data_IF_068025453584
#
_entry.id   IF_068025453584
#
_cell.length_a   1.000
_cell.length_b   1.000
_cell.length_c   1.000
_cell.angle_alpha   90.00
_cell.angle_beta   90.00
_cell.angle_gamma   90.00
#
_symmetry.space_group_name_H-M   'P 1'
#
loop_
_entity.id
_entity.type
_entity.pdbx_description
1 polymer ?
#
# COMPACT_ATOMS: atom_id res chain seq x y z
N UNK A 1 2.01 11.60 -23.57
CA UNK A 1 1.31 10.55 -22.30
C UNK A 1 1.07 11.22 -21.19
N UNK A 2 -0.17 10.78 -20.96
CA UNK A 2 -0.44 10.99 -19.62
C UNK A 2 -0.32 9.92 -18.45
N UNK A 3 0.31 10.07 -17.54
CA UNK A 3 0.38 8.78 -16.49
C UNK A 3 -0.74 9.26 -14.87
N UNK A 4 -1.64 8.73 -15.35
CA UNK A 4 -2.48 8.97 -14.09
C UNK A 4 -3.11 7.12 -13.05
N UNK A 5 -1.92 6.50 -13.50
CA UNK A 5 -2.04 5.01 -12.65
C UNK A 5 -1.21 4.55 -11.63
N UNK A 6 -1.08 5.75 -10.82
CA UNK A 6 0.21 6.01 -10.19
C UNK A 6 -0.06 5.43 -8.68
N UNK A 7 -1.25 4.86 -8.42
CA UNK A 7 -1.63 3.90 -7.09
C UNK A 7 -1.14 2.44 -7.75
N UNK A 8 -1.13 1.95 -8.89
CA UNK A 8 -0.60 0.85 -9.40
C UNK A 8 1.19 0.63 -9.03
N UNK A 9 2.28 1.21 -9.82
CA UNK A 9 3.09 1.95 -9.64
C UNK A 9 3.46 3.68 -10.28
N UNK A 10 4.50 3.65 -9.22
CA UNK A 10 4.75 5.13 -9.56
C UNK A 10 5.85 5.62 -10.22
N UNK A 11 6.56 6.18 -10.90
CA UNK A 11 7.92 6.63 -11.64
C UNK A 11 8.83 6.78 -10.39
N UNK A 12 9.98 6.28 -10.59
CA UNK A 12 11.06 6.60 -9.60
C UNK A 12 11.36 7.79 -9.49
N UNK A 13 11.56 8.19 -8.14
CA UNK A 13 12.40 9.89 -8.29
C UNK A 13 13.79 9.73 -8.71
N UNK A 14 14.64 10.91 -9.44
CA UNK A 14 15.44 11.18 -9.88
C UNK A 14 16.50 10.97 -8.92
N UNK A 15 16.18 11.55 -7.10
CA UNK A 15 17.29 11.09 -6.07
C UNK A 15 17.37 9.56 -5.82
N UNK A 16 16.09 8.80 -5.90
CA UNK A 16 16.33 7.23 -5.84
C UNK A 16 16.76 6.54 -6.96
N UNK A 17 17.30 7.38 -7.82
CA UNK A 17 17.67 6.65 -9.44
C UNK A 17 19.41 6.68 -9.39
N UNK A 18 19.75 8.51 -8.80
CA UNK A 18 21.03 8.81 -8.49
C UNK A 18 21.74 7.77 -7.60
N UNK A 19 20.97 7.62 -6.43
CA UNK A 19 21.81 6.69 -5.00
C UNK A 19 21.31 5.18 -5.79
N UNK A 20 20.66 5.05 -6.17
CA UNK A 20 21.17 3.37 -6.71
C UNK A 20 22.26 3.32 -7.53
N UNK A 21 22.33 4.67 -8.58
CA UNK A 21 23.38 4.04 -9.23
C UNK A 21 24.52 4.11 -8.81
N UNK A 22 24.78 5.37 -8.27
CA UNK A 22 26.13 5.53 -7.24
C UNK A 22 26.19 4.39 -6.25
N UNK A 23 25.53 3.64 -5.60
CA UNK A 23 25.84 2.35 -5.29
C UNK A 23 26.43 1.03 -5.93
N UNK A 24 25.27 1.03 -7.15
CA UNK A 24 25.89 -0.49 -8.28
C UNK A 24 27.46 0.26 -8.79
N UNK A 25 27.63 1.43 -8.71
CA UNK A 25 28.72 1.70 -9.70
C UNK A 25 30.04 1.27 -8.53
N UNK A 26 30.12 1.95 -7.21
CA UNK A 26 31.06 1.98 -6.06
C UNK A 26 31.21 1.09 -5.01
N UNK A 27 29.71 0.07 -4.65
CA UNK A 27 29.63 -0.49 -3.96
C UNK A 27 29.54 -2.21 -4.34
N UNK A 28 30.31 -3.09 -4.49
CA UNK A 28 29.99 -4.43 -4.99
C UNK A 28 30.21 -5.64 -4.28
N UNK A 29 30.79 -5.47 -2.87
CA UNK A 29 30.86 -6.06 -1.64
C UNK A 29 29.53 -6.47 -0.79
N UNK A 30 29.40 -8.16 -0.55
CA UNK A 30 28.34 -8.34 0.20
C UNK A 30 28.61 -7.96 1.41
N UNK A 31 27.41 -7.30 2.54
CA UNK A 31 27.18 -6.66 3.33
C UNK A 31 27.87 -7.98 4.73
N UNK A 32 27.69 -9.13 4.36
CA UNK A 32 27.80 -10.17 5.23
C UNK A 32 29.21 -10.46 5.25
N UNK A 33 30.21 -9.54 4.19
CA UNK A 33 31.92 -10.15 4.37
C UNK A 33 32.62 -9.46 5.24
N UNK A 34 33.59 -10.15 5.38
CA UNK A 34 34.63 -9.14 6.86
C UNK A 34 35.54 -8.42 6.45
N UNK A 35 35.76 -8.27 5.15
CA UNK A 35 37.04 -7.55 3.88
C UNK A 35 36.48 -5.99 3.88
N UNK A 36 36.99 -5.03 3.25
CA UNK A 36 36.98 -3.66 3.66
C UNK A 36 35.52 -3.19 2.26
N UNK A 37 35.62 -4.27 1.25
CA UNK A 37 33.99 -4.11 0.39
C UNK A 37 33.17 -3.98 0.84
N UNK A 38 32.93 -5.83 1.75
CA UNK A 38 32.27 -5.87 2.22
C UNK A 38 31.57 -5.52 3.96
N UNK A 39 32.60 -4.67 4.39
CA UNK A 39 32.30 -3.62 5.38
C UNK A 39 31.74 -2.06 5.05
N UNK A 40 32.10 -1.85 3.77
CA UNK A 40 31.32 -0.53 3.26
C UNK A 40 30.12 -1.17 2.82
N UNK A 41 29.34 -2.05 2.33
CA UNK A 41 28.26 -2.67 1.94
C UNK A 41 27.48 -2.56 3.26
N UNK A 42 28.39 -2.90 4.28
CA UNK A 42 27.60 -3.51 5.75
C UNK A 42 27.47 -2.07 6.20
N UNK A 43 28.15 -0.91 5.99
CA UNK A 43 28.43 0.02 6.59
C UNK A 43 26.99 0.98 5.69
N UNK A 44 26.10 1.13 4.62
CA UNK A 44 25.37 1.28 3.73
C UNK A 44 24.34 0.96 4.33
N UNK A 45 24.10 -0.71 4.37
CA UNK A 45 22.66 -1.04 4.58
C UNK A 45 22.41 -0.38 6.21
N UNK A 46 23.61 -0.18 7.04
CA UNK A 46 23.22 0.20 8.88
C UNK A 46 22.32 1.74 8.53
N UNK A 47 23.24 2.40 7.59
CA UNK A 47 22.92 3.65 7.40
C UNK A 47 21.60 3.82 6.57
N UNK A 48 21.19 3.10 6.13
CA UNK A 48 19.82 3.08 5.23
C UNK A 48 18.85 2.51 6.28
N UNK A 49 19.10 1.72 6.97
CA UNK A 49 18.07 0.93 7.98
C UNK A 49 18.10 2.15 9.11
N UNK A 50 19.07 2.73 9.73
CA UNK A 50 18.71 3.77 10.67
C UNK A 50 17.82 5.31 10.15
N UNK A 51 18.53 5.51 8.82
CA UNK A 51 17.46 6.58 8.44
C UNK A 51 16.28 6.30 8.17
N UNK A 52 16.01 5.10 7.91
CA UNK A 52 14.30 4.44 7.48
C UNK A 52 13.58 4.71 9.13
N UNK A 53 14.50 4.15 10.04
CA UNK A 53 14.16 4.15 11.27
C UNK A 53 13.47 5.41 12.19
N UNK A 54 14.91 5.74 11.69
CA UNK A 54 14.64 8.27 12.08
C UNK A 54 13.48 8.50 11.54
N UNK A 55 12.76 8.24 9.93
CA UNK A 55 11.62 8.68 9.25
C UNK A 55 10.18 8.49 9.71
N UNK A 56 10.39 6.86 10.41
CA UNK A 56 9.22 6.60 10.98
C UNK A 56 9.05 6.43 12.87
N UNK A 57 9.91 7.39 13.03
CA UNK A 57 9.95 7.88 14.45
C UNK A 57 10.24 6.01 15.33
N UNK A 58 11.03 5.05 15.12
CA UNK A 58 11.16 4.13 15.56
C UNK A 58 12.78 3.71 16.06
N UNK A 59 13.00 2.23 16.46
CA UNK A 59 14.20 1.81 16.18
C UNK A 59 14.49 0.75 14.72
N UNK A 60 16.22 1.35 15.11
CA UNK A 60 16.73 0.42 13.29
C UNK A 60 16.39 -1.35 13.51
N UNK A 61 16.36 -2.08 15.02
CA UNK A 61 16.05 -3.18 14.91
C UNK A 61 14.64 -3.72 14.85
N UNK A 62 13.49 -2.56 14.87
CA UNK A 62 12.16 -2.85 14.53
C UNK A 62 11.58 -3.06 12.14
N UNK A 63 12.98 -2.32 11.90
CA UNK A 63 13.11 -2.76 10.14
C UNK A 63 13.75 -3.85 9.78
N UNK A 64 12.69 -4.51 8.91
CA UNK A 64 13.09 -5.27 8.16
C UNK A 64 12.93 -5.17 6.50
N UNK A 65 14.40 -5.46 5.97
CA UNK A 65 13.96 -5.11 4.48
C UNK A 65 13.32 -6.18 3.57
N UNK A 66 12.41 -5.90 2.69
CA UNK A 66 11.93 -7.02 1.81
C UNK A 66 11.76 -7.16 0.25
N UNK A 67 11.30 -7.63 -0.40
CA UNK A 67 10.97 -7.33 -1.86
C UNK A 67 9.91 -6.57 -1.81
N UNK A 68 9.02 -6.25 -1.05
CA UNK A 68 8.05 -5.61 -1.59
C UNK A 68 6.64 -5.38 -0.19
N UNK A 69 5.58 -4.96 -0.61
CA UNK A 69 4.29 -4.80 0.19
C UNK A 69 3.94 -6.27 0.34
N UNK A 70 3.70 -7.48 -0.32
CA UNK A 70 3.53 -8.89 -0.68
C UNK A 70 4.35 -9.63 0.31
N UNK A 71 5.48 -9.60 0.41
CA UNK A 71 6.44 -10.32 1.35
C UNK A 71 6.70 -10.05 2.59
N UNK A 72 6.09 -8.35 2.77
CA UNK A 72 5.89 -7.93 4.05
C UNK A 72 4.82 -8.36 4.97
N UNK A 73 3.13 -8.50 4.16
CA UNK A 73 2.14 -8.83 4.72
C UNK A 73 2.18 -10.53 5.30
N UNK A 74 2.84 -11.14 3.80
CA UNK A 74 3.36 -12.39 4.18
C UNK A 74 4.19 -12.96 5.28
N UNK A 75 4.73 -12.21 5.45
CA UNK A 75 5.95 -12.39 6.73
C UNK A 75 5.04 -12.43 7.61
N UNK A 76 4.34 -10.93 7.94
CA UNK A 76 3.74 -10.39 9.39
C UNK A 76 2.93 -11.17 9.39
N UNK A 77 1.65 -11.45 8.51
CA UNK A 77 0.56 -12.26 9.22
C UNK A 77 0.73 -14.06 9.31
N UNK A 78 1.88 -14.48 8.47
CA UNK A 78 2.02 -16.19 8.48
C UNK A 78 3.10 -16.18 9.99
N UNK A 79 3.76 -15.39 9.51
CA UNK A 79 4.72 -15.17 10.73
C UNK A 79 4.74 -15.30 12.36
N UNK A 80 3.68 -14.26 12.07
CA UNK A 80 2.91 -13.94 13.67
C UNK A 80 2.21 -15.05 13.90
N UNK A 81 0.86 -15.32 13.34
CA UNK A 81 0.23 -16.45 13.48
C UNK A 81 0.43 -17.84 13.82
N UNK A 82 1.36 -18.23 12.56
CA UNK A 82 1.88 -19.95 13.22
C UNK A 82 3.00 -19.62 14.37
N UNK A 83 3.41 -18.88 14.87
CA UNK A 83 3.93 -18.64 15.98
C UNK A 83 3.30 -18.61 17.34
N UNK A 84 2.30 -18.02 17.36
CA UNK A 84 1.31 -17.90 18.17
C UNK A 84 0.11 -18.53 18.58
N UNK A 85 0.23 -19.39 17.18
CA UNK A 85 -1.32 -20.16 17.09
C UNK A 85 -2.30 -20.82 18.21
N UNK A 86 -0.91 -21.27 19.32
CA UNK A 86 -1.23 -22.04 20.67
C UNK A 86 -1.55 -21.18 21.46
N UNK A 87 -1.91 -19.43 21.52
CA UNK A 87 -2.94 -18.53 22.27
C UNK A 87 -4.26 -18.03 21.49
N UNK A 88 -4.27 -18.65 20.41
CA UNK A 88 -5.34 -18.56 19.32
C UNK A 88 -5.16 -18.90 18.16
N UNK A 89 -6.64 -18.73 17.45
CA UNK A 89 -6.74 -19.32 15.93
C UNK A 89 -7.37 -18.35 15.18
N UNK A 90 -7.85 -17.32 15.67
CA UNK A 90 -8.94 -16.05 15.21
C UNK A 90 -8.15 -14.83 14.65
N UNK A 91 -8.24 -14.88 13.34
CA UNK A 91 -8.37 -13.42 13.03
C UNK A 91 -9.14 -12.43 12.69
N UNK A 92 -8.92 -11.14 12.50
CA UNK A 92 -9.62 -10.33 11.93
C UNK A 92 -8.91 -9.35 10.90
N UNK A 93 -9.48 -8.91 9.87
CA UNK A 93 -9.55 -8.32 8.58
C UNK A 93 -10.70 -7.72 8.16
N UNK A 94 -10.31 -6.83 6.85
CA UNK A 94 -11.22 -5.97 6.41
C UNK A 94 -11.94 -7.10 4.68
N UNK A 95 -13.15 -6.98 3.98
CA UNK A 95 -13.58 -6.92 3.07
C UNK A 95 -12.57 -6.03 2.10
N UNK A 96 -12.19 -5.19 2.21
CA UNK A 96 -11.75 -4.19 0.91
C UNK A 96 -9.96 -4.20 0.99
N UNK A 97 -9.23 -5.37 1.52
CA UNK A 97 -7.99 -6.02 2.02
C UNK A 97 -7.54 -5.89 0.71
N UNK A 98 -6.38 -5.80 0.38
CA UNK A 98 -4.95 -5.76 -0.91
C UNK A 98 -5.08 -7.69 -0.88
N UNK A 99 -4.91 -8.26 -1.89
CA UNK A 99 -5.27 -10.03 -2.38
C UNK A 99 -4.20 -10.35 -1.13
N UNK A 100 -2.87 -9.59 -1.25
CA UNK A 100 -1.60 -10.36 -0.54
C UNK A 100 -1.95 -10.33 1.00
N UNK A 101 -3.13 -9.67 1.69
CA UNK A 101 -3.79 -10.03 2.66
C UNK A 101 -4.58 -10.85 2.93
N UNK A 102 -5.84 -11.07 1.85
CA UNK A 102 -6.56 -11.45 1.66
C UNK A 102 -6.74 -13.25 1.83
N UNK A 103 -5.41 -13.57 0.54
CA UNK A 103 -5.22 -15.00 0.16
C UNK A 103 -4.35 -15.09 1.07
N UNK A 104 -3.14 -14.54 1.72
CA UNK A 104 -2.18 -15.22 3.03
C UNK A 104 -3.46 -15.51 4.33
N UNK A 105 -4.52 -14.92 4.53
CA UNK A 105 -5.47 -14.89 5.98
C UNK A 105 -6.35 -16.55 4.92
N UNK A 106 -6.41 -16.28 4.21
CA UNK A 106 -7.33 -17.50 3.62
C UNK A 106 -6.33 -18.78 3.75
N UNK A 107 -4.89 -18.55 3.12
CA UNK A 107 -4.09 -20.23 3.30
C UNK A 107 -4.17 -20.36 4.66
N UNK A 108 -3.95 -19.46 5.73
CA UNK A 108 -3.99 -19.84 6.69
C UNK A 108 -5.22 -20.61 7.29
N UNK A 109 -6.35 -20.29 7.23
CA UNK A 109 -7.80 -20.69 7.12
C UNK A 109 -7.58 -22.15 6.87
N UNK A 110 -7.32 -22.73 5.18
CA UNK A 110 -7.40 -23.50 4.22
C UNK A 110 -6.62 -24.74 5.02
N UNK A 111 -5.24 -23.69 5.58
CA UNK A 111 -4.41 -24.98 5.94
C UNK A 111 -3.83 -25.18 7.22
N UNK A 112 -4.36 -24.35 8.09
CA UNK A 112 -3.80 -24.59 9.12
C UNK A 112 -4.71 -24.27 10.40
N UNK A 113 -5.86 -24.15 10.05
CA UNK A 113 -7.13 -24.55 11.10
C UNK A 113 -7.70 -23.43 11.59
N UNK A 114 -7.22 -21.56 11.48
CA UNK A 114 -7.21 -20.93 11.56
C UNK A 114 -8.86 -20.22 11.15
N UNK A 115 -9.61 -19.16 11.79
CA UNK A 115 -10.75 -18.80 11.39
C UNK A 115 -10.61 -17.40 11.34
N UNK A 116 -11.36 -16.62 10.38
CA UNK A 116 -11.23 -15.40 10.32
C UNK A 116 -12.98 -14.48 9.89
N UNK A 117 -12.59 -13.83 11.01
CA UNK A 117 -13.86 -12.38 10.89
C UNK A 117 -13.75 -11.57 9.91
N UNK A 118 -14.21 -11.44 8.80
CA UNK A 118 -14.11 -10.29 7.62
C UNK A 118 -15.17 -9.41 7.98
N UNK A 119 -14.70 -7.97 8.50
CA UNK A 119 -15.74 -6.84 8.63
C UNK A 119 -15.73 -6.40 7.23
N UNK A 120 -17.36 -6.40 7.17
CA UNK A 120 -17.92 -5.55 5.94
C UNK A 120 -18.20 -3.81 6.07
N UNK A 121 -17.41 -3.13 5.09
CA UNK A 121 -18.00 -2.13 5.10
C UNK A 121 -19.46 -1.71 5.36
N UNK A 122 -19.78 -0.61 6.26
CA UNK A 122 -21.51 -0.32 6.38
C UNK A 122 -21.18 1.37 5.71
N UNK A 123 -21.86 1.98 5.19
CA UNK A 123 -22.20 3.11 3.72
C UNK A 123 -20.25 3.78 3.75
N UNK A 124 -20.13 2.07 2.59
CA UNK A 124 -18.36 2.90 2.38
C UNK A 124 -17.47 2.75 4.08
N UNK A 125 -17.17 2.48 4.63
CA UNK A 125 -17.19 2.94 6.30
C UNK A 125 -16.39 1.41 6.78
N UNK A 126 -15.25 1.69 7.08
CA UNK A 126 -14.64 0.82 8.45
C UNK A 126 -14.63 1.18 9.75
N UNK A 127 -15.27 0.97 10.60
CA UNK A 127 -15.37 1.40 11.93
C UNK A 127 -14.35 0.45 13.18
N UNK A 128 -13.87 1.69 14.07
CA UNK A 128 -13.53 0.65 14.64
C UNK A 128 -14.19 0.12 15.43
N UNK A 129 -15.25 0.66 15.79
CA UNK A 129 -16.50 -0.21 16.80
C UNK A 129 -16.95 -1.83 16.09
N UNK A 130 -16.25 -2.12 14.82
CA UNK A 130 -17.01 -2.94 14.00
C UNK A 130 -15.38 -4.04 14.37
N UNK A 131 -14.48 -3.37 14.82
CA UNK A 131 -13.15 -4.13 14.81
C UNK A 131 -13.54 -4.83 16.07
N UNK A 132 -13.77 -3.97 17.09
CA UNK A 132 -13.91 -4.29 18.59
C UNK A 132 -15.17 -5.28 18.73
N UNK A 133 -16.17 -4.88 17.98
CA UNK A 133 -16.80 -6.50 18.60
C UNK A 133 -16.69 -7.62 17.85
N UNK A 134 -16.10 -7.68 17.20
CA UNK A 134 -15.00 -8.99 16.11
C UNK A 134 -14.32 -9.45 16.75
N UNK A 135 -13.83 -8.90 18.24
CA UNK A 135 -13.50 -9.56 18.93
C UNK A 135 -13.62 -10.56 19.94
N UNK A 136 -12.38 -12.12 20.18
CA UNK A 136 -12.79 -12.70 20.69
C UNK A 136 -11.78 -13.01 22.00
N UNK A 137 -12.03 -13.65 22.58
CA UNK A 137 -10.88 -14.15 23.41
C UNK A 137 -9.29 -15.48 22.76
N UNK A 138 -9.93 -15.81 21.21
CA UNK A 138 -8.61 -16.35 20.77
C UNK A 138 -8.72 -15.72 19.61
N UNK A 139 -8.76 -14.04 19.33
CA UNK A 139 -8.26 -13.41 18.72
C UNK A 139 -6.81 -13.06 18.98
N UNK A 140 -5.94 -13.47 18.08
CA UNK A 140 -4.27 -13.09 17.92
C UNK A 140 -3.96 -11.96 17.23
N UNK A 141 -4.49 -11.82 16.22
CA UNK A 141 -4.26 -10.91 15.05
C UNK A 141 -5.60 -9.87 14.19
N UNK A 142 -5.61 -8.40 14.53
CA UNK A 142 -6.01 -7.74 13.16
C UNK A 142 -5.41 -6.95 12.27
N UNK A 143 -5.92 -7.19 11.09
CA UNK A 143 -4.90 -6.78 10.05
C UNK A 143 -5.96 -5.81 9.28
N UNK A 144 -5.56 -5.11 9.07
CA UNK A 144 -6.30 -3.96 8.17
C UNK A 144 -5.26 -3.23 7.22
N UNK A 145 -5.65 -2.25 6.23
CA UNK A 145 -5.20 -1.32 5.06
C UNK A 145 -5.19 -0.20 6.26
N UNK A 146 -4.32 0.81 5.44
CA UNK A 146 -4.11 2.05 6.45
C UNK A 146 -4.86 3.12 4.83
N UNK A 147 -4.83 2.69 3.71
CA UNK A 147 -5.48 3.57 2.81
C UNK A 147 -5.99 2.52 1.98
N UNK A 148 -6.82 2.42 1.10
CA UNK A 148 -7.70 1.71 0.02
C UNK A 148 -7.01 2.02 -1.01
N UNK A 149 -6.33 1.21 -1.85
CA UNK A 149 -5.98 1.39 -3.45
C UNK A 149 -6.38 1.55 -4.81
N UNK A 150 -8.09 1.67 -4.65
CA UNK A 150 -8.93 1.53 -5.59
C UNK A 150 -9.60 3.01 -5.29
N UNK A 151 -10.01 2.95 -4.04
CA UNK A 151 -10.76 4.17 -3.41
C UNK A 151 -10.36 5.29 -2.87
N UNK A 152 -8.82 5.29 -2.50
CA UNK A 152 -8.83 5.74 -1.49
C UNK A 152 -8.91 6.06 0.08
N UNK A 153 -9.93 5.20 0.04
CA UNK A 153 -10.56 5.33 1.23
C UNK A 153 -9.69 5.04 2.39
N UNK A 154 -9.18 5.72 3.83
CA UNK A 154 -8.83 5.88 5.16
C UNK A 154 -9.67 5.03 6.04
N UNK A 155 -8.69 4.27 6.64
CA UNK A 155 -9.48 3.18 7.83
C UNK A 155 -9.09 3.89 9.07
N UNK A 156 -9.99 3.82 9.91
CA UNK A 156 -9.63 4.48 11.74
C UNK A 156 -8.85 4.02 12.14
N UNK A 157 -6.85 3.95 11.80
CA UNK A 157 -6.28 3.22 12.58
C UNK A 157 -5.90 3.53 13.98
N UNK A 158 -5.77 4.78 13.74
CA UNK A 158 -5.37 5.38 15.63
C UNK A 158 -6.33 4.95 16.46
N UNK A 159 -7.50 4.93 16.38
CA UNK A 159 -8.72 4.17 16.73
C UNK A 159 -8.50 3.04 17.14
N UNK A 160 -8.50 2.12 15.91
CA UNK A 160 -8.51 0.42 16.04
C UNK A 160 -6.91 0.49 17.16
N UNK A 161 -5.99 0.93 16.92
CA UNK A 161 -4.67 0.79 17.99
C UNK A 161 -5.02 1.23 19.39
N UNK A 162 -5.86 2.43 19.35
CA UNK A 162 -5.99 2.76 20.92
C UNK A 162 -6.58 1.60 21.67
N UNK A 163 -8.15 0.89 20.60
CA UNK A 163 -9.02 -0.23 21.20
C UNK A 163 -8.07 -1.66 21.80
N UNK A 164 -6.96 -1.59 21.00
CA UNK A 164 -6.35 -2.51 20.81
C UNK A 164 -4.93 -2.86 22.06
N UNK A 165 -4.58 -1.82 22.54
CA UNK A 165 -4.00 -1.60 23.17
C UNK A 165 -3.88 -2.25 24.75
N UNK A 166 -5.00 -2.43 25.16
CA UNK A 166 -5.52 -3.11 26.45
C UNK A 166 -6.09 -4.65 25.86
N UNK A 167 -5.63 -5.17 25.03
CA UNK A 167 -5.91 -6.53 24.14
C UNK A 167 -4.43 -7.73 23.94
N UNK A 168 -4.42 -8.66 24.33
CA UNK A 168 -3.32 -9.57 23.97
C UNK A 168 -3.24 -9.56 22.31
N UNK A 169 -3.67 -8.94 21.70
CA UNK A 169 -4.15 -8.74 19.63
C UNK A 169 -2.96 -8.47 19.41
N UNK A 170 -2.32 -8.71 18.00
CA UNK A 170 -1.10 -7.94 17.70
C UNK A 170 -2.05 -7.22 16.17
N UNK A 171 -1.39 -5.91 16.49
CA UNK A 171 -1.75 -5.02 14.97
C UNK A 171 -1.27 -4.85 13.94
N UNK A 172 -1.50 -5.32 12.94
CA UNK A 172 -0.61 -5.59 11.40
C UNK A 172 -2.17 -4.56 10.53
N UNK A 173 -0.97 -3.45 10.02
CA UNK A 173 -1.72 -2.08 8.94
C UNK A 173 -0.38 -2.49 7.07
N UNK A 174 -1.21 -2.99 6.48
CA UNK A 174 -0.73 -2.54 5.41
C UNK A 174 -0.72 -1.44 5.12
N UNK A 175 0.09 -0.54 4.97
CA UNK A 175 0.53 0.88 4.97
C UNK A 175 1.04 1.33 2.96
N UNK A 176 1.11 0.45 2.60
CA UNK A 176 1.53 0.29 1.07
C UNK A 176 0.58 1.52 0.19
N UNK A 177 -0.43 1.89 0.72
CA UNK A 177 -0.75 3.20 0.15
C UNK A 177 -0.64 4.60 0.90
N UNK A 178 -0.61 4.23 1.95
CA UNK A 178 -0.47 5.55 2.88
C UNK A 178 0.98 6.19 3.25
N UNK A 179 1.72 5.33 3.16
CA UNK A 179 3.76 5.78 3.11
C UNK A 179 3.68 6.59 2.52
N UNK A 180 4.52 7.80 3.10
CA UNK A 180 5.11 8.34 2.01
C UNK A 180 4.03 9.63 1.74
N UNK A 181 2.84 9.92 2.08
CA UNK A 181 1.70 10.13 1.92
C UNK A 181 1.23 11.27 2.75
N UNK A 182 1.10 10.55 3.80
CA UNK A 182 1.03 10.89 5.03
C UNK A 182 1.43 10.84 6.59
N UNK A 183 1.76 11.74 7.73
CA UNK A 183 2.66 11.20 8.65
C UNK A 183 2.12 9.66 9.21
N UNK A 184 3.16 9.04 9.28
CA UNK A 184 2.63 7.44 9.95
C UNK A 184 4.40 7.22 10.99
N UNK A 185 3.57 7.05 11.98
CA UNK A 185 4.25 7.01 13.45
C UNK A 185 3.84 5.51 14.04
N UNK A 186 4.46 4.31 13.47
CA UNK A 186 4.05 3.11 14.09
C UNK A 186 3.70 3.05 15.76
N UNK A 187 4.65 3.18 16.55
CA UNK A 187 4.63 3.38 17.75
C UNK A 187 3.53 4.00 18.42
N UNK A 188 3.62 5.19 17.92
CA UNK A 188 2.00 6.07 18.72
C UNK A 188 0.75 5.60 17.81
N UNK A 189 1.14 5.40 16.81
CA UNK A 189 -0.83 4.00 16.37
C UNK A 189 -0.99 2.78 17.08
N UNK A 190 0.27 2.68 17.84
CA UNK A 190 -0.22 1.35 18.54
C UNK A 190 -0.33 0.21 17.00
N UNK A 191 0.10 0.05 16.54
CA UNK A 191 0.94 -0.44 15.17
C UNK A 191 1.80 -1.70 15.75
N UNK A 192 1.54 -3.15 15.23
CA UNK A 192 2.89 -4.04 15.70
C UNK A 192 3.43 -4.15 14.49
N UNK A 193 3.09 -4.47 13.50
CA UNK A 193 3.22 -4.64 12.30
C UNK A 193 3.31 -3.93 11.15
N UNK A 194 4.68 -3.11 10.28
CA UNK A 194 3.62 -2.16 9.27
C UNK A 194 4.25 -2.69 7.84
N UNK A 195 3.39 -2.84 6.96
CA UNK A 195 4.34 -3.55 5.56
C UNK A 195 4.22 -1.96 4.26
N UNK A 196 5.54 -1.66 3.63
CA UNK A 196 5.30 -0.56 2.94
C UNK A 196 6.10 -1.53 1.30
N UNK A 197 5.72 -0.84 0.33
CA UNK A 197 6.27 -1.15 -0.96
C UNK A 197 6.99 0.11 -1.76
N UNK A 198 8.13 0.04 -2.06
CA UNK A 198 9.19 1.51 -2.56
C UNK A 198 8.47 1.61 -3.45
N UNK A 199 7.68 0.99 -4.49
CA UNK A 199 7.48 1.29 -5.52
C UNK A 199 6.16 2.32 -5.98
N UNK A 200 5.17 2.47 -4.81
CA UNK A 200 4.26 3.20 -4.29
C UNK A 200 4.53 4.70 -3.73
N UNK A 201 5.91 4.94 -3.54
CA UNK A 201 6.39 6.36 -3.19
C UNK A 201 7.82 6.58 -3.79
N UNK A 202 7.82 6.51 -5.19
CA UNK A 202 8.38 6.99 -5.57
C UNK A 202 10.12 6.25 -6.21
N UNK A 203 10.15 5.10 -4.80
CA UNK A 203 11.52 4.23 -5.07
C UNK A 203 11.26 3.02 -6.11
N UNK A 204 12.32 2.75 -5.68
CA UNK A 204 12.63 1.37 -6.73
C UNK A 204 11.53 -0.30 -6.62
N UNK A 205 10.79 -0.78 -7.89
CA UNK A 205 10.19 -2.08 -8.03
C UNK A 205 11.37 -2.83 -7.31
N UNK A 206 10.40 -4.27 -6.82
CA UNK A 206 11.08 -5.22 -5.83
C UNK A 206 12.14 -5.01 -4.57
N UNK A 207 11.18 -4.05 -3.68
CA UNK A 207 11.86 -3.37 -2.81
C UNK A 207 10.81 -3.02 -1.48
N UNK A 208 10.66 -3.61 -0.39
CA UNK A 208 10.52 -2.71 0.38
C UNK A 208 10.41 -2.93 1.75
N UNK A 209 9.74 -2.83 2.81
CA UNK A 209 10.22 -3.07 4.33
C UNK A 209 8.99 -3.64 5.35
N UNK A 210 9.26 -4.13 5.99
CA UNK A 210 8.30 -4.80 7.31
C UNK A 210 8.98 -4.02 8.27
N UNK A 211 7.98 -2.96 8.75
CA UNK A 211 8.42 -3.02 10.65
C UNK A 211 7.37 -3.75 11.79
N UNK A 212 8.50 -4.37 12.64
CA UNK A 212 7.70 -5.10 13.78
C UNK A 212 8.26 -4.77 15.00
N UNK A 213 7.36 -4.01 15.64
CA UNK A 213 7.39 -3.66 16.86
C UNK A 213 8.65 -4.45 17.64
N UNK A 214 8.29 -5.90 17.59
CA UNK A 214 9.25 -6.81 17.98
C UNK A 214 9.68 -8.16 17.20
N UNK A 215 10.81 -9.18 17.66
CA UNK A 215 11.06 -9.76 16.52
C UNK A 215 10.34 -11.24 16.63
N UNK A 216 9.02 -11.08 17.53
CA UNK A 216 8.21 -12.55 18.11
C UNK A 216 7.59 -13.18 16.73
N UNK A 217 8.19 -13.17 15.49
CA UNK A 217 7.39 -13.86 14.53
C UNK A 217 8.54 -14.67 14.09
N UNK A 218 7.82 -15.54 13.33
CA UNK A 218 8.92 -16.67 12.78
C UNK A 218 8.85 -16.20 10.67
N UNK A 219 10.10 -16.46 10.28
CA UNK A 219 10.28 -16.15 9.04
C UNK A 219 9.96 -16.86 7.73
N UNK A 220 9.52 -16.09 6.96
CA UNK A 220 8.71 -16.63 5.65
C UNK A 220 9.72 -17.35 4.93
N UNK A 221 10.66 -16.48 4.73
CA UNK A 221 12.25 -17.00 4.16
C UNK A 221 13.27 -17.47 4.83
N UNK A 222 13.29 -18.94 4.04
CA UNK A 222 14.04 -19.49 5.44
C UNK A 222 15.50 -19.33 4.84
N UNK A 223 16.80 -19.47 5.41
CA UNK A 223 18.08 -19.59 4.45
C UNK A 223 19.15 -18.75 5.37
N UNK A 224 20.22 -18.11 5.52
CA UNK A 224 20.89 -17.09 5.58
C UNK A 224 20.30 -16.46 7.10
N UNK A 225 21.73 -15.94 7.76
CA UNK A 225 20.90 -14.96 9.15
C UNK A 225 20.88 -13.72 8.55
N UNK A 226 20.77 -13.33 7.51
CA UNK A 226 20.64 -11.59 6.86
C UNK A 226 19.14 -11.49 7.97
N UNK A 227 19.20 -10.02 7.81
CA UNK A 227 17.85 -9.24 8.64
C UNK A 227 17.60 -9.85 9.90
N UNK A 228 18.49 -10.23 10.48
CA UNK A 228 18.47 -10.50 12.01
C UNK A 228 17.51 -12.24 12.30
N UNK A 229 17.73 -13.38 10.96
CA UNK A 229 17.21 -14.24 10.49
C UNK A 229 15.79 -14.00 10.63
N UNK A 230 15.15 -13.11 10.41
CA UNK A 230 14.06 -13.11 9.87
C UNK A 230 13.42 -12.94 8.39
N UNK A 231 14.42 -12.74 7.80
CA UNK A 231 14.26 -12.72 6.54
C UNK A 231 15.58 -13.30 5.16
N UNK A 232 16.20 -14.49 4.90
CA UNK A 232 16.87 -14.62 4.62
C UNK A 232 17.17 -14.64 3.08
N UNK A 233 18.89 -14.41 2.35
CA UNK A 233 19.32 -14.22 1.28
C UNK A 233 19.39 -12.83 1.38
N UNK A 234 20.62 -12.69 0.25
CA UNK A 234 21.49 -11.49 0.18
C UNK A 234 20.80 -10.12 -0.31
N UNK A 235 21.13 -8.86 0.60
CA UNK A 235 19.96 -8.04 0.50
C UNK A 235 20.17 -6.98 -0.83
N UNK A 236 19.68 -6.50 -1.39
CA UNK A 236 19.00 -5.24 -2.41
C UNK A 236 19.87 -4.17 -1.92
N UNK A 237 21.22 -3.90 -1.74
CA UNK A 237 21.55 -2.47 -1.22
C UNK A 237 21.63 -1.36 -2.18
N UNK A 238 21.49 -1.60 -3.28
CA UNK A 238 21.44 -0.68 -4.50
C UNK A 238 20.03 0.19 -4.04
N UNK A 239 18.54 -0.84 -4.36
CA UNK A 239 17.23 -1.31 -3.96
C UNK A 239 17.06 -0.17 -2.51
N UNK A 240 17.86 -0.93 -1.83
CA UNK A 240 17.44 -0.20 -0.45
C UNK A 240 17.81 1.23 -0.21
N UNK A 241 18.89 1.41 -0.81
CA UNK A 241 19.23 2.69 -0.60
C UNK A 241 18.20 4.00 -1.28
N UNK A 242 17.67 3.63 -2.31
CA UNK A 242 17.06 4.40 -3.50
C UNK A 242 15.78 4.20 -2.79
N UNK A 243 14.90 3.47 -2.19
CA UNK A 243 14.00 3.15 -1.39
C UNK A 243 13.70 4.25 -0.50
N UNK A 244 15.16 4.21 0.59
CA UNK A 244 15.14 5.33 1.74
C UNK A 244 15.35 6.47 1.39
N UNK A 245 16.29 6.52 0.01
CA UNK A 245 16.45 8.12 -0.83
C UNK A 245 15.36 8.90 -1.30
N UNK A 246 14.05 7.98 -1.80
CA UNK A 246 12.61 8.40 -2.28
C UNK A 246 11.77 8.58 -1.24
N UNK A 247 11.74 7.68 0.05
CA UNK A 247 11.01 8.32 1.11
C UNK A 247 11.20 9.40 2.23
N UNK A 248 12.38 9.47 2.54
CA UNK A 248 12.78 10.90 2.63
C UNK A 248 12.76 12.18 1.94
N UNK A 249 12.71 11.95 -0.04
CA UNK A 249 12.16 13.16 -0.43
C UNK A 249 10.40 13.16 -0.35
N UNK A 250 10.18 12.28 -0.57
CA UNK A 250 8.37 12.24 0.23
C UNK A 250 7.87 12.89 1.66
N UNK A 251 8.67 12.17 2.37
CA UNK A 251 8.13 12.92 3.51
C UNK A 251 9.00 14.28 3.82
N UNK A 252 9.63 15.01 3.21
CA UNK A 252 9.59 16.35 3.01
C UNK A 252 9.11 17.00 2.79
N UNK A 253 8.81 16.52 1.58
CA UNK A 253 7.79 17.80 0.66
C UNK A 253 6.32 17.00 0.84
N UNK A 254 5.64 16.28 1.97
CA UNK A 254 4.56 15.54 1.97
C UNK A 254 3.40 16.63 2.18
N UNK A 255 3.49 17.82 2.68
CA UNK A 255 2.53 18.76 2.77
C UNK A 255 2.25 19.27 1.61
N UNK A 256 3.83 19.64 1.01
CA UNK A 256 2.92 20.60 -0.58
C UNK A 256 2.55 19.26 -1.54
N UNK A 257 2.70 18.45 -1.51
CA UNK A 257 2.42 17.37 -2.42
C UNK A 257 0.98 17.03 -1.63
N UNK A 258 0.27 16.71 -0.48
CA UNK A 258 -1.14 16.61 -0.27
C UNK A 258 -1.52 17.67 -0.92
N UNK A 259 -1.35 19.30 -0.46
CA UNK A 259 -2.13 20.39 -0.85
C UNK A 259 -2.37 19.96 -2.58
N UNK A 260 -1.32 19.64 -3.44
CA UNK A 260 -1.27 20.03 -4.60
C UNK A 260 -1.98 18.78 -5.28
N UNK A 261 -2.10 17.39 -4.90
CA UNK A 261 -2.72 16.27 -5.52
C UNK A 261 -4.26 16.69 -4.76
N UNK A 262 -4.56 17.67 -3.93
CA UNK A 262 -6.06 17.92 -3.22
C UNK A 262 -6.75 18.97 -4.24
N UNK A 263 -5.81 20.13 -5.15
CA UNK A 263 -6.05 21.09 -5.89
C UNK A 263 -5.77 20.42 -7.20
N UNK A 264 -5.44 19.51 -7.64
CA UNK A 264 -5.35 18.68 -8.98
C UNK A 264 -6.83 17.69 -9.10
N UNK A 265 -7.09 17.48 -8.13
CA UNK A 265 -8.13 16.83 -7.82
C UNK A 265 -9.89 17.36 -7.67
N UNK A 266 -9.65 18.53 -7.41
CA UNK A 266 -10.71 19.62 -7.29
C UNK A 266 -10.81 19.91 -8.39
N UNK A 267 -9.98 20.55 -9.53
CA UNK A 267 -9.83 21.11 -10.73
C UNK A 267 -10.30 19.74 -12.09
N UNK A 268 -10.26 18.80 -11.86
CA UNK A 268 -10.43 17.46 -12.22
C UNK A 268 -11.79 17.50 -12.22
N UNK A 269 -12.68 17.79 -11.56
CA UNK A 269 -14.13 17.81 -10.87
C UNK A 269 -14.67 18.87 -11.21
N UNK A 270 -13.91 19.80 -11.35
CA UNK A 270 -14.45 21.02 -12.04
C UNK A 270 -14.53 21.09 -13.43
N UNK A 271 -13.84 20.32 -14.08
CA UNK A 271 -13.59 20.55 -14.90
C UNK A 271 -14.31 19.38 -15.67
N UNK A 272 -15.09 18.34 -15.12
CA UNK A 272 -15.85 17.63 -15.47
C UNK A 272 -17.34 17.90 -15.23
N UNK A 273 -17.71 18.96 -14.46
CA UNK A 273 -19.01 18.63 -14.05
C UNK A 273 -20.13 19.38 -14.57
N UNK A 274 -20.11 18.90 -16.20
CA UNK A 274 -20.90 18.88 -17.08
C UNK A 274 -21.14 17.20 -17.22
N UNK A 275 -20.46 16.44 -17.11
CA UNK A 275 -20.62 15.12 -17.56
C UNK A 275 -21.90 14.71 -15.89
N UNK A 276 -22.22 13.72 -16.28
CA UNK A 276 -23.70 12.72 -15.54
C UNK A 276 -22.39 11.76 -15.16
N UNK A 277 -21.61 12.05 -13.83
CA UNK A 277 -21.19 10.84 -13.38
C UNK A 277 -21.01 10.39 -11.16
N UNK A 278 -20.44 9.77 -10.84
CA UNK A 278 -20.58 9.53 -9.21
C UNK A 278 -19.64 9.10 -9.08
N UNK A 279 -18.82 9.19 -7.67
CA UNK A 279 -17.54 9.11 -7.19
C UNK A 279 -17.91 7.62 -6.38
N UNK A 280 -17.19 6.80 -5.88
CA UNK A 280 -16.77 5.63 -5.05
C UNK A 280 -16.28 6.32 -3.98
N UNK A 281 -16.72 7.15 -3.10
CA UNK A 281 -16.01 8.42 -1.58
C UNK A 281 -16.47 6.97 -0.80
N UNK A 282 -15.58 7.08 0.40
CA UNK A 282 -15.77 6.92 1.83
C UNK A 282 -15.91 8.86 2.73
N UNK A 283 -16.03 8.51 3.28
CA UNK A 283 -15.67 10.20 4.31
C UNK A 283 -15.00 10.50 4.73
N UNK A 284 -13.59 9.36 4.70
CA UNK A 284 -12.42 10.10 4.85
C UNK A 284 -11.48 9.20 3.77
N UNK A 285 -10.78 9.91 2.96
CA UNK A 285 -9.82 9.25 1.71
C UNK A 285 -8.78 10.45 1.54
N UNK A 286 -7.66 9.71 0.70
CA UNK A 286 -6.58 10.51 0.28
C UNK A 286 -7.09 11.04 -0.69
N UNK A 287 -5.94 12.24 -1.20
CA UNK A 287 -6.84 13.03 -2.33
C UNK A 287 -5.86 12.53 -3.39
N UNK A 288 -5.00 11.81 -4.05
CA UNK A 288 -4.53 11.15 -4.97
C UNK A 288 -4.99 9.90 -5.45
N UNK A 289 -6.11 9.48 -5.07
CA UNK A 289 -6.96 8.52 -5.69
C UNK A 289 -8.47 9.26 -6.07
N UNK A 290 -9.11 9.00 -7.40
CA UNK A 290 -10.19 9.38 -7.62
C UNK A 290 -11.23 7.90 -8.54
N UNK A 291 -11.60 7.22 -7.87
CA UNK A 291 -12.59 6.39 -8.52
C UNK A 291 -14.06 7.08 -8.46
N UNK A 292 -14.21 6.81 -9.95
CA UNK A 292 -15.02 7.78 -10.80
C UNK A 292 -15.96 6.79 -11.41
N UNK A 293 -17.31 6.68 -11.69
CA UNK A 293 -18.19 5.81 -12.57
C UNK A 293 -18.93 6.57 -13.67
N UNK A 294 -19.32 6.60 -15.27
CA UNK A 294 -19.81 7.09 -15.45
C UNK A 294 -21.15 6.16 -16.39
N UNK A 295 -22.17 6.80 -15.92
CA UNK A 295 -23.43 5.58 -16.23
C UNK A 295 -23.70 5.52 -17.66
N UNK A 296 -23.86 4.42 -17.60
CA UNK A 296 -23.86 3.46 -18.93
C UNK A 296 -22.59 3.54 -19.86
N UNK A 297 -21.25 4.01 -19.44
CA UNK A 297 -20.37 3.59 -20.21
C UNK A 297 -19.49 2.50 -19.21
N UNK A 298 -19.06 1.32 -20.10
CA UNK A 298 -17.82 0.18 -19.71
C UNK A 298 -17.11 0.29 -19.33
N UNK A 299 -16.18 0.15 -18.26
CA UNK A 299 -15.05 0.42 -17.73
C UNK A 299 -13.40 0.53 -18.98
N UNK A 300 -14.10 -1.09 -19.50
CA UNK A 300 -12.94 -2.29 -20.33
C UNK A 300 -12.91 -1.04 -21.69
N UNK A 301 -14.07 -0.70 -22.01
CA UNK A 301 -14.03 0.02 -23.30
C UNK A 301 -13.33 1.45 -22.83
N UNK A 302 -13.87 2.58 -21.86
CA UNK A 302 -13.40 3.37 -21.70
C UNK A 302 -11.83 3.70 -21.71
N UNK A 303 -11.36 2.68 -20.82
CA UNK A 303 -9.65 2.28 -20.20
C UNK A 303 -8.61 2.29 -21.76
N UNK A 304 -9.52 1.78 -22.82
CA UNK A 304 -9.19 1.25 -24.59
C UNK A 304 -9.40 3.13 -25.30
N UNK A 305 -10.11 3.39 -24.73
CA UNK A 305 -10.24 4.84 -25.84
C UNK A 305 -9.60 5.51 -25.35
N UNK A 306 -9.08 5.67 -23.83
CA UNK A 306 -8.23 6.69 -23.23
C UNK A 306 -6.77 6.59 -23.51
N UNK A 307 -6.49 4.78 -23.24
CA UNK A 307 -5.37 4.83 -24.32
C UNK A 307 -4.53 5.08 -25.16
N UNK A 308 -5.79 4.46 -25.93
CA UNK A 308 -5.81 5.20 -27.66
C UNK A 308 -5.15 6.42 -27.81
N UNK A 309 -5.86 7.63 -26.69
CA UNK A 309 -5.51 8.99 -27.19
C UNK A 309 -4.19 9.34 -25.99
N UNK A 310 -3.64 8.67 -25.40
CA UNK A 310 -2.40 8.16 -25.20
C UNK A 310 -2.82 8.93 -23.06
N UNK A 311 -3.57 8.54 -22.99
CA UNK A 311 -3.48 8.72 -21.49
C UNK A 311 -3.91 7.36 -20.24
N UNK A 312 -3.18 7.05 -19.41
CA UNK A 312 -3.44 5.67 -18.76
C UNK A 312 -3.74 5.92 -17.62
N UNK A 313 -4.64 5.40 -17.11
CA UNK A 313 -5.70 5.07 -16.42
C UNK A 313 -6.34 3.22 -15.84
N UNK A 314 -6.70 3.03 -14.69
CA UNK A 314 -6.94 1.49 -14.26
C UNK A 314 -8.56 1.71 -13.82
N UNK A 315 -9.34 0.65 -13.86
CA UNK A 315 -9.97 -0.11 -12.92
C UNK A 315 -10.32 -0.14 -11.20
N UNK A 316 -9.03 -0.32 -10.98
CA UNK A 316 -8.58 -0.68 -9.71
C UNK A 316 -8.19 -1.92 -9.33
N UNK A 317 -9.22 -2.93 -10.22
CA UNK A 317 -8.85 -4.45 -9.82
C UNK A 317 -7.30 -5.21 -10.85
N UNK A 318 -7.08 -6.06 -10.44
CA UNK A 318 -6.03 -6.33 -11.02
C UNK A 318 -6.33 -6.85 -12.60
N UNK A 319 -5.91 -6.63 -13.69
CA UNK A 319 -5.72 -7.60 -14.69
C UNK A 319 -5.03 -8.61 -14.89
N UNK A 320 -5.57 -9.88 -14.73
CA UNK A 320 -5.16 -11.07 -14.79
C UNK A 320 -5.00 -11.40 -16.21
N UNK A 321 -4.01 -11.39 -17.32
CA UNK A 321 -4.16 -12.08 -18.74
C UNK A 321 -5.28 -11.45 -19.07
N UNK A 322 -5.57 -9.90 -19.17
CA UNK A 322 -6.47 -9.07 -20.05
C UNK A 322 -7.57 -9.29 -20.02
N UNK A 323 -8.25 -9.75 -18.69
CA UNK A 323 -9.02 -10.25 -18.38
C UNK A 323 -9.49 -9.22 -16.64
N UNK A 324 -10.65 -7.84 -16.85
CA UNK A 324 -10.92 -7.17 -16.12
C UNK A 324 -11.63 -7.90 -15.08
N UNK A 325 -11.46 -8.35 -14.23
CA UNK A 325 -11.95 -9.00 -12.61
C UNK A 325 -12.59 -7.89 -12.03
N UNK A 326 -13.68 -8.29 -11.71
CA UNK A 326 -14.75 -7.14 -10.91
C UNK A 326 -14.15 -6.88 -9.39
N UNK A 327 -14.38 -5.41 -9.19
CA UNK A 327 -13.76 -5.19 -8.33
C UNK A 327 -14.28 -5.68 -6.37
N UNK A 328 -13.82 -5.96 -5.65
CA UNK A 328 -14.13 -6.99 -4.58
C UNK A 328 -14.26 -5.69 -3.83
N UNK A 329 -13.74 -4.26 -3.66
CA UNK A 329 -13.58 -3.34 -3.13
C UNK A 329 -14.85 -2.82 -3.34
N UNK A 330 -15.65 -2.10 -4.69
CA UNK A 330 -16.75 -2.10 -4.80
C UNK A 330 -18.15 -3.14 -4.98
N UNK A 331 -17.98 -4.29 -4.35
CA UNK A 331 -18.33 -5.35 -4.23
C UNK A 331 -18.56 -5.16 -2.95
N UNK A 332 -17.98 -5.20 -2.26
CA UNK A 332 -18.03 -4.63 -0.55
C UNK A 332 -18.65 -3.45 -0.15
N UNK A 333 -18.28 -2.25 -1.56
CA UNK A 333 -18.98 -0.89 -0.82
C UNK A 333 -20.51 -1.76 -1.21
N UNK A 334 -20.91 -1.79 -2.52
CA UNK A 334 -22.36 -1.42 -3.42
C UNK A 334 -23.12 -2.98 -3.97
N UNK A 335 -22.57 -3.94 -3.25
CA UNK A 335 -23.30 -5.12 -3.56
C UNK A 335 -22.95 -5.93 -5.19
N UNK A 336 -22.84 -6.89 -5.67
CA UNK A 336 -22.46 -7.70 -6.57
C UNK A 336 -23.29 -7.32 -7.64
N UNK A 337 -24.31 -6.94 -7.75
CA UNK A 337 -25.67 -6.52 -8.68
C UNK A 337 -25.27 -5.07 -8.99
N UNK A 338 -24.70 -4.38 -8.50
CA UNK A 338 -24.21 -3.38 -8.90
C UNK A 338 -23.44 -2.39 -10.03
N UNK A 339 -23.75 -2.15 -11.10
CA UNK A 339 -23.47 -1.12 -11.71
C UNK A 339 -22.17 -0.62 -11.78
N UNK A 340 -21.86 -0.14 -10.41
CA UNK A 340 -20.36 0.79 -10.21
C UNK A 340 -18.99 -0.81 -10.56
N UNK A 341 -19.77 -1.91 -10.68
CA UNK A 341 -18.68 -2.68 -10.67
C UNK A 341 -18.09 -2.90 -12.65
N UNK A 342 -18.89 -2.50 -13.34
CA UNK A 342 -18.71 -2.61 -14.44
C UNK A 342 -18.75 -0.96 -15.28
N UNK A 343 -19.02 0.33 -14.31
CA UNK A 343 -18.55 1.27 -15.30
C UNK A 343 -17.84 1.87 -14.57
N UNK A 344 -17.35 1.91 -13.25
CA UNK A 344 -16.26 2.59 -12.75
C UNK A 344 -14.57 2.57 -13.06
N UNK A 345 -14.11 3.44 -13.00
CA UNK A 345 -12.32 3.95 -13.35
C UNK A 345 -11.93 4.02 -12.30
N UNK A 346 -10.41 3.76 -12.27
CA UNK A 346 -9.68 4.74 -10.93
C UNK A 346 -8.19 5.39 -11.60
N UNK A 347 -8.49 6.52 -11.24
CA UNK A 347 -7.61 7.78 -11.53
C UNK A 347 -6.83 7.87 -10.37
N UNK A 348 -5.22 7.63 -10.52
CA UNK A 348 -4.63 8.37 -9.32
C UNK A 348 -3.30 8.95 -9.70
N UNK A 349 -3.25 9.93 -8.89
CA UNK A 349 -2.35 11.02 -9.07
C UNK A 349 -1.08 11.22 -8.66
N UNK A 350 -0.22 11.80 -8.84
CA UNK A 350 1.29 11.84 -8.19
C UNK A 350 1.49 13.37 -7.96
N UNK A 351 2.76 14.09 -7.47
CA UNK A 351 3.05 15.03 -7.36
C UNK A 351 3.85 15.72 -8.66
N UNK A 352 3.63 14.72 -9.62
CA UNK A 352 4.19 15.14 -10.71
C UNK A 352 3.32 15.22 -12.17
N UNK A 353 2.16 15.12 -11.53
CA UNK A 353 0.87 15.88 -12.60
C UNK A 353 0.53 16.97 -12.13
N UNK A 354 0.44 17.29 -13.88
CA UNK A 354 0.06 18.90 -13.97
C UNK A 354 -1.67 19.01 -14.09
N UNK A 355 -1.84 20.01 -13.61
CA UNK A 355 -3.28 20.93 -14.22
C UNK A 355 -3.70 20.35 -15.46
N UNK A 356 -2.71 20.92 -16.37
CA UNK A 356 -3.43 20.68 -18.05
C UNK A 356 -3.14 19.45 -18.38
N UNK A 357 -2.55 18.44 -17.63
CA UNK A 357 -2.63 16.79 -17.63
C UNK A 357 -4.44 16.45 -17.32
N UNK A 358 -4.76 17.50 -16.30
CA UNK A 358 -6.28 17.22 -15.71
C UNK A 358 -7.30 17.40 -16.63
N UNK A 359 -6.56 18.54 -17.32
CA UNK A 359 -7.81 19.21 -18.24
C UNK A 359 -7.99 18.72 -19.23
N UNK A 360 -6.63 17.85 -19.64
CA UNK A 360 -6.84 17.35 -21.41
C UNK A 360 -7.63 16.23 -21.02
N UNK A 361 -7.20 15.47 -20.20
CA UNK A 361 -8.35 14.04 -19.62
C UNK A 361 -9.37 14.62 -19.06
N UNK A 362 -10.09 15.72 -18.64
CA UNK A 362 -11.29 15.94 -18.74
C UNK A 362 -11.91 16.37 -20.06
N UNK A 363 -11.34 17.10 -21.24
CA UNK A 363 -11.63 17.00 -22.42
C UNK A 363 -11.61 15.88 -23.25
N UNK A 364 -10.85 14.68 -23.18
CA UNK A 364 -10.93 13.87 -23.45
C UNK A 364 -12.13 12.80 -23.33
N UNK A 365 -12.45 12.94 -21.73
CA UNK A 365 -13.52 12.55 -21.13
C UNK A 365 -15.04 12.59 -21.65
N UNK A 366 -15.11 14.42 -21.91
CA UNK A 366 -15.98 15.13 -22.86
C UNK A 366 -16.91 14.73 -23.86
N UNK A 367 -15.51 14.30 -25.14
CA UNK A 367 -15.33 13.78 -25.98
C UNK A 367 -16.08 12.06 -26.32
N UNK A 368 -15.23 11.78 -25.19
CA UNK A 368 -15.84 10.00 -25.50
C UNK A 368 -17.35 9.98 -24.82
N UNK A 369 -17.96 10.69 -24.03
CA UNK A 369 -19.52 10.32 -23.53
C UNK A 369 -19.75 11.07 -24.13
N UNK A 370 -19.64 12.44 -24.89
CA UNK A 370 -20.66 13.12 -25.07
C UNK A 370 -21.46 12.77 -26.21
N UNK A 371 -20.22 11.70 -27.07
CA UNK A 371 -20.67 11.16 -28.41
C UNK A 371 -22.01 10.23 -28.04
#
# INVERSE_FOLDING_TARGET
MIYLDNAATTPMSAVAISEMTKVMQETHGNPSSIHSHGRQAGKLLREARQDLALLLGTKPQHIFFTSGGTESNNTAIIGYCLRHQNRGKHIITTAIEHHSVLETIDYLVQHFGFEATIIQPVNQEITAQQIQKALRDDTILVSTMYANNETGSLLPIAEIGHILKDHPVAYHVDAVQAIGKIPIHPEELGIDFLSASAHKFHGPKGVGFLYASTGDFDSYLHGGDQEQKKRAGTENLAAIVGMVAALKEDLNDQVEHYQKLSALKTTFLEEIAGLDYYLNESNHQLPYVVNIGFPGQKNDLLLLRLDLEGISISTGSACTAGIVQTSHVLEAFYGSDSHRLTESVRISLSPLNTEEELKQLAQTLKNIIGD
#
